data_IF_465050367054
#
_entry.id   IF_465050367054
#
_cell.length_a   1.000
_cell.length_b   1.000
_cell.length_c   1.000
_cell.angle_alpha   90.00
_cell.angle_beta   90.00
_cell.angle_gamma   90.00
#
_symmetry.space_group_name_H-M   'P 1'
#
loop_
_entity.id
_entity.type
_entity.pdbx_description
1 polymer ?
#
# COMPACT_ATOMS: atom_id res chain seq x y z
N UNK A 1 -39.50 -6.21 20.27
CA UNK A 1 -39.48 -6.40 18.79
C UNK A 1 -38.23 -7.08 18.67
N UNK A 2 -38.16 -8.47 17.93
CA UNK A 2 -36.80 -9.07 17.77
C UNK A 2 -36.04 -8.60 16.92
N UNK A 3 -34.56 -7.90 17.49
CA UNK A 3 -33.72 -7.83 16.12
C UNK A 3 -32.42 -9.01 16.12
N UNK A 4 -32.99 -9.67 14.71
CA UNK A 4 -32.28 -10.54 14.15
C UNK A 4 -30.64 -10.32 13.64
N UNK A 5 -29.29 -10.34 14.59
CA UNK A 5 -28.16 -10.25 13.69
C UNK A 5 -28.30 -11.25 12.88
N UNK A 6 -27.90 -11.52 11.75
CA UNK A 6 -27.15 -12.88 11.00
C UNK A 6 -26.34 -12.09 10.32
N UNK A 7 -25.10 -13.22 10.91
CA UNK A 7 -23.79 -13.23 10.13
C UNK A 7 -22.25 -12.21 10.38
N UNK A 8 -22.29 -12.62 11.80
CA UNK A 8 -21.40 -11.64 12.23
C UNK A 8 -19.75 -12.58 11.76
N UNK A 9 -18.95 -11.62 10.34
CA UNK A 9 -17.61 -12.05 10.13
C UNK A 9 -16.99 -10.73 10.44
N UNK A 10 -16.55 -10.61 11.80
CA UNK A 10 -15.49 -9.26 12.00
C UNK A 10 -14.64 -10.46 12.27
N UNK A 11 -13.66 -10.61 11.89
CA UNK A 11 -12.45 -11.15 11.74
C UNK A 11 -11.87 -10.20 13.04
N UNK A 12 -11.60 -10.51 13.94
CA UNK A 12 -11.08 -9.91 15.21
C UNK A 12 -10.99 -8.33 15.30
N UNK A 13 -11.44 -7.11 15.44
CA UNK A 13 -11.08 -6.21 16.32
C UNK A 13 -10.33 -5.84 17.58
N UNK A 14 -9.22 -6.03 17.03
CA UNK A 14 -8.32 -6.20 18.56
C UNK A 14 -8.83 -4.52 19.05
N UNK A 15 -9.12 -3.94 20.21
CA UNK A 15 -9.31 -2.43 20.66
C UNK A 15 -8.08 -2.51 22.05
N UNK A 16 -6.95 -1.53 21.24
CA UNK A 16 -6.29 -1.35 22.80
C UNK A 16 -5.67 -0.08 22.73
N UNK A 17 -6.86 0.42 24.27
CA UNK A 17 -6.46 1.79 24.35
C UNK A 17 -6.86 3.36 23.95
N UNK A 18 -8.50 3.11 24.53
CA UNK A 18 -8.96 4.78 24.29
C UNK A 18 -9.23 5.61 22.72
N UNK A 19 -10.52 5.90 22.65
CA UNK A 19 -10.95 6.62 21.87
C UNK A 19 -11.16 6.62 20.06
N UNK A 20 -11.71 5.24 19.92
CA UNK A 20 -11.93 5.30 18.27
C UNK A 20 -13.32 6.19 17.79
N UNK A 21 -12.71 7.77 17.40
CA UNK A 21 -13.83 8.54 16.54
C UNK A 21 -13.62 8.10 15.04
N UNK A 22 -15.14 7.56 15.05
CA UNK A 22 -15.57 7.13 13.61
C UNK A 22 -16.41 7.78 13.08
N UNK A 23 -15.70 8.73 12.23
CA UNK A 23 -16.28 9.99 11.32
C UNK A 23 -16.22 9.62 9.89
N UNK A 24 -17.45 9.29 9.32
CA UNK A 24 -17.20 9.19 8.33
C UNK A 24 -17.54 7.32 7.67
N UNK A 25 -19.21 7.12 6.95
CA UNK A 25 -19.75 5.73 6.99
C UNK A 25 -19.41 5.92 5.40
N UNK A 26 -18.61 5.02 5.31
CA UNK A 26 -17.76 4.34 4.25
C UNK A 26 -17.29 2.89 4.39
N UNK A 27 -17.51 1.55 4.53
CA UNK A 27 -17.57 0.44 4.39
C UNK A 27 -16.16 0.05 3.31
N UNK A 28 -15.30 1.00 3.55
CA UNK A 28 -13.97 0.64 2.78
C UNK A 28 -13.29 0.10 3.79
N UNK A 29 -12.27 -1.40 3.64
CA UNK A 29 -10.93 -1.22 4.72
C UNK A 29 -10.29 -0.57 4.98
N UNK A 30 -10.31 0.20 5.68
CA UNK A 30 -9.31 1.43 6.55
C UNK A 30 -7.79 0.93 6.52
N UNK A 31 -6.54 1.10 5.69
CA UNK A 31 -5.86 0.34 5.85
C UNK A 31 -5.14 1.42 7.22
N UNK A 32 -4.11 1.00 7.89
CA UNK A 32 -4.04 2.08 9.25
C UNK A 32 -2.76 2.50 8.53
N UNK A 33 -2.08 3.13 9.31
CA UNK A 33 -0.40 3.62 9.00
C UNK A 33 0.58 2.42 9.83
N UNK A 34 0.03 1.62 10.33
CA UNK A 34 1.38 -0.09 10.43
C UNK A 34 0.27 -0.96 9.77
N UNK A 35 -0.11 -0.97 8.95
CA UNK A 35 -0.51 -1.95 7.80
C UNK A 35 0.23 -1.35 6.07
N UNK A 36 0.63 -0.03 6.53
CA UNK A 36 0.84 0.77 5.25
C UNK A 36 3.09 0.55 5.48
N UNK A 37 3.31 0.61 6.34
CA UNK A 37 4.31 0.64 6.86
C UNK A 37 4.90 -1.06 6.74
N UNK A 38 3.61 -2.06 7.11
CA UNK A 38 4.28 -3.57 6.93
C UNK A 38 4.86 -3.59 5.84
N UNK A 39 3.31 -2.92 4.73
CA UNK A 39 3.39 -3.20 3.12
C UNK A 39 4.59 -2.77 2.41
N UNK A 40 5.07 -1.17 2.73
CA UNK A 40 6.25 -0.81 2.48
C UNK A 40 7.59 -1.63 2.30
N UNK A 41 7.78 -2.58 3.96
CA UNK A 41 8.25 -3.39 3.90
C UNK A 41 8.78 -4.77 3.07
N UNK A 42 7.88 -5.23 3.09
CA UNK A 42 7.29 -6.53 2.16
C UNK A 42 7.66 -5.80 0.93
N UNK A 43 7.21 -4.51 0.29
CA UNK A 43 7.61 -3.85 -0.88
C UNK A 43 9.33 -4.24 -1.08
N UNK A 44 9.65 -3.48 -0.29
CA UNK A 44 11.40 -3.03 -0.23
C UNK A 44 11.79 -4.42 -0.43
N UNK A 45 11.72 -5.62 0.09
CA UNK A 45 12.35 -7.01 0.15
C UNK A 45 11.96 -7.46 -1.34
N UNK A 46 10.30 -7.66 -1.69
CA UNK A 46 10.17 -8.28 -2.90
C UNK A 46 11.04 -7.02 -4.51
N UNK A 47 10.90 -5.53 -3.90
CA UNK A 47 12.15 -4.99 -4.93
C UNK A 47 13.37 -5.55 -4.74
N UNK A 48 14.04 -5.78 -3.66
CA UNK A 48 15.36 -6.38 -3.79
C UNK A 48 15.71 -7.94 -4.30
N UNK A 49 14.46 -8.79 -4.23
CA UNK A 49 14.76 -9.71 -4.52
C UNK A 49 14.07 -10.03 -6.15
N UNK A 50 13.65 -8.75 -6.87
CA UNK A 50 13.56 -8.53 -8.29
C UNK A 50 15.62 -8.02 -9.08
N UNK A 51 15.58 -9.05 -10.13
CA UNK A 51 17.13 -8.81 -10.96
C UNK A 51 16.67 -7.74 -11.85
N UNK A 52 16.83 -6.71 -11.38
CA UNK A 52 16.87 -5.63 -11.77
C UNK A 52 18.16 -4.94 -12.36
N UNK A 53 18.36 -4.38 -13.31
CA UNK A 53 19.62 -3.76 -13.77
C UNK A 53 19.98 -2.52 -13.10
N UNK A 54 20.86 -2.47 -13.29
CA UNK A 54 22.06 -1.21 -12.28
C UNK A 54 21.17 -0.16 -12.03
N UNK A 55 20.90 0.81 -12.96
CA UNK A 55 20.37 2.33 -13.09
C UNK A 55 19.07 1.94 -12.88
N UNK A 56 18.37 1.14 -12.99
CA UNK A 56 16.59 0.69 -12.82
C UNK A 56 16.61 0.47 -11.08
N UNK A 57 17.44 0.01 -10.28
CA UNK A 57 17.50 -0.67 -9.18
C UNK A 57 17.64 0.76 -8.53
N UNK A 58 19.01 1.56 -8.93
CA UNK A 58 19.04 2.57 -8.33
C UNK A 58 17.90 3.94 -7.76
N UNK A 59 17.11 3.69 -9.23
CA UNK A 59 16.23 4.42 -9.10
C UNK A 59 14.72 4.44 -8.51
N UNK A 60 14.60 2.72 -8.33
CA UNK A 60 13.72 2.13 -7.43
C UNK A 60 13.96 2.26 -5.91
N UNK A 61 15.26 2.29 -5.22
CA UNK A 61 15.89 2.81 -4.15
C UNK A 61 15.62 3.95 -3.77
N UNK A 62 15.70 4.67 -4.44
CA UNK A 62 15.61 6.06 -5.05
C UNK A 62 13.94 6.66 -3.88
N UNK A 63 13.25 5.82 -5.23
CA UNK A 63 11.63 6.37 -4.83
C UNK A 63 11.35 5.38 -3.40
N UNK A 64 11.85 4.74 -3.09
CA UNK A 64 11.78 3.86 -1.95
C UNK A 64 11.86 4.44 -0.49
N UNK A 65 13.17 5.00 -0.50
CA UNK A 65 13.61 5.96 0.17
C UNK A 65 12.45 6.91 0.54
N UNK A 66 12.08 7.58 -0.53
CA UNK A 66 11.23 9.10 -0.37
C UNK A 66 9.96 8.51 0.08
N UNK A 67 9.48 7.37 -0.09
CA UNK A 67 8.22 6.68 0.45
C UNK A 67 8.70 6.61 1.75
N UNK A 68 9.62 5.94 2.18
CA UNK A 68 10.05 5.80 3.98
C UNK A 68 9.48 6.62 3.98
N UNK A 69 10.33 8.09 3.93
CA UNK A 69 10.60 9.52 4.38
C UNK A 69 9.14 10.05 4.63
N UNK A 70 8.41 9.36 3.96
CA UNK A 70 7.10 10.42 3.83
C UNK A 70 6.19 9.08 5.02
N UNK A 71 6.65 8.22 5.06
CA UNK A 71 5.80 6.73 5.89
C UNK A 71 6.34 7.07 7.58
N UNK A 72 7.10 7.21 7.98
CA UNK A 72 7.69 7.66 9.22
C UNK A 72 7.72 8.70 9.99
N UNK A 73 7.21 9.82 9.30
CA UNK A 73 6.49 10.94 10.18
C UNK A 73 5.39 10.75 11.20
N UNK A 74 5.23 11.27 12.47
CA UNK A 74 4.31 11.29 13.33
C UNK A 74 3.18 10.71 12.53
N UNK A 75 2.37 11.98 11.26
CA UNK A 75 1.16 11.84 10.74
C UNK A 75 2.00 11.28 9.65
N UNK A 76 1.63 10.27 8.81
CA UNK A 76 2.35 10.12 7.57
C UNK A 76 1.96 11.23 6.00
N UNK A 77 2.99 11.76 5.47
CA UNK A 77 2.56 12.46 4.25
C UNK A 77 2.00 12.13 2.99
N UNK A 78 0.56 11.48 2.82
CA UNK A 78 0.21 10.91 2.07
C UNK A 78 0.19 11.90 0.36
N UNK A 79 -0.06 12.73 0.71
CA UNK A 79 0.55 13.82 -0.70
C UNK A 79 1.91 13.74 -1.37
N UNK A 80 2.72 13.62 -0.54
CA UNK A 80 4.54 13.22 -0.88
C UNK A 80 4.55 11.75 -1.00
N UNK A 81 3.86 11.13 -0.59
CA UNK A 81 4.16 9.72 -0.83
C UNK A 81 3.53 9.10 -2.29
N UNK A 82 2.27 9.38 -2.46
CA UNK A 82 1.55 9.12 -3.63
C UNK A 82 2.53 9.36 -4.98
N UNK A 83 3.55 10.67 -5.49
CA UNK A 83 3.56 10.38 -6.59
C UNK A 83 5.05 9.67 -6.49
N UNK A 84 5.62 9.21 -5.41
CA UNK A 84 6.62 8.47 -5.54
C UNK A 84 6.62 7.11 -5.70
N UNK A 85 4.99 7.09 -5.30
CA UNK A 85 4.78 5.42 -5.44
C UNK A 85 4.37 4.89 -6.52
N UNK A 86 3.77 6.27 -7.38
CA UNK A 86 3.46 6.01 -8.56
C UNK A 86 4.86 5.84 -9.51
N UNK A 87 5.92 6.61 -9.05
CA UNK A 87 7.04 6.52 -10.13
C UNK A 87 7.42 5.41 -9.82
N UNK A 88 7.50 4.66 -8.81
CA UNK A 88 8.26 2.90 -8.40
C UNK A 88 7.34 2.38 -9.02
N UNK A 89 6.04 2.55 -9.18
CA UNK A 89 4.94 1.57 -9.93
C UNK A 89 5.62 1.60 -11.58
N UNK A 90 5.87 2.54 -11.85
CA UNK A 90 5.48 2.21 -13.35
C UNK A 90 7.25 2.01 -13.52
N UNK A 91 8.26 2.41 -12.60
CA UNK A 91 9.45 1.58 -13.15
C UNK A 91 9.44 0.10 -13.23
N UNK A 92 8.62 -0.32 -12.13
CA UNK A 92 8.51 -1.77 -11.69
C UNK A 92 7.62 -2.57 -13.04
N UNK A 93 7.32 -1.78 -13.85
CA UNK A 93 5.92 -2.24 -14.54
C UNK A 93 6.78 -1.68 -15.77
N UNK A 94 7.81 -0.72 -16.34
CA UNK A 94 8.68 -1.24 -17.58
C UNK A 94 9.42 -1.99 -17.70
N UNK A 95 10.03 -2.57 -16.01
CA UNK A 95 11.43 -3.53 -15.98
C UNK A 95 10.24 -5.51 -16.14
N UNK A 96 9.00 -4.50 -16.34
CA UNK A 96 8.40 -6.20 -16.52
C UNK A 96 8.33 -6.86 -15.19
N UNK A 97 9.08 -6.43 -14.14
CA UNK A 97 8.71 -6.86 -12.63
C UNK A 97 7.94 -7.09 -12.36
N UNK A 98 6.66 -6.52 -12.06
CA UNK A 98 5.01 -6.58 -11.92
C UNK A 98 4.90 -8.07 -12.52
N UNK A 99 4.71 -8.08 -13.51
CA UNK A 99 4.40 -9.65 -14.66
C UNK A 99 5.57 -10.90 -13.46
N UNK A 100 6.91 -10.80 -13.43
CA UNK A 100 7.73 -11.77 -13.38
C UNK A 100 7.63 -12.14 -11.79
N UNK A 101 7.66 -11.03 -11.02
CA UNK A 101 7.62 -11.17 -9.02
C UNK A 101 6.25 -11.21 -8.98
N UNK A 102 4.74 -10.34 -9.67
CA UNK A 102 3.92 -11.53 -9.09
C UNK A 102 2.86 -10.66 -8.12
N UNK A 103 2.02 -11.22 -6.99
CA UNK A 103 1.63 -11.16 -5.91
C UNK A 103 3.13 -10.25 -5.00
N UNK A 104 3.93 -10.57 -5.07
CA UNK A 104 5.05 -10.10 -3.96
C UNK A 104 5.02 -8.65 -4.16
N UNK A 105 5.17 -8.03 -5.68
CA UNK A 105 4.91 -6.62 -5.49
C UNK A 105 3.74 -5.96 -5.19
N UNK A 106 2.30 -6.56 -6.35
CA UNK A 106 1.43 -6.45 -6.83
C UNK A 106 0.64 -6.03 -5.24
N UNK A 107 0.49 -7.19 -4.34
CA UNK A 107 -0.05 -7.08 -3.19
C UNK A 107 0.38 -5.71 -2.13
N UNK A 108 1.80 -5.55 -2.23
CA UNK A 108 1.89 -4.91 -0.88
C UNK A 108 2.03 -3.31 -1.68
N UNK A 109 1.87 -2.63 -3.54
CA UNK A 109 1.75 -1.78 -3.81
C UNK A 109 0.30 -1.45 -4.10
N UNK A 110 -0.77 -2.87 -4.07
CA UNK A 110 -2.24 -2.79 -3.80
C UNK A 110 -2.23 -1.98 -2.44
N UNK A 111 -1.93 -1.90 -1.36
CA UNK A 111 -2.11 -2.00 -0.01
C UNK A 111 -1.84 -0.54 0.52
N UNK A 112 -0.64 0.29 -0.13
CA UNK A 112 0.10 1.63 0.00
C UNK A 112 -1.00 2.54 -0.55
N UNK A 113 -1.59 1.77 -2.19
CA UNK A 113 -2.09 3.00 -2.93
C UNK A 113 -3.95 3.13 -2.41
N UNK A 114 -4.41 1.96 -1.74
CA UNK A 114 -5.47 1.98 -0.68
C UNK A 114 -5.08 3.08 0.42
N UNK A 115 -4.33 3.06 1.39
CA UNK A 115 -3.70 3.76 1.98
C UNK A 115 -3.70 5.30 1.78
N UNK A 116 -3.55 5.39 0.28
CA UNK A 116 -3.49 6.92 -0.14
C UNK A 116 -4.92 7.59 -0.35
N UNK A 117 -6.03 6.53 -0.48
CA UNK A 117 -7.17 6.78 -0.88
C UNK A 117 -7.38 7.25 -1.75
N UNK A 118 -7.79 8.58 -2.61
CA UNK A 118 -7.67 8.97 -3.64
C UNK A 118 -6.59 9.52 -4.41
N UNK A 119 -5.31 9.38 -3.65
CA UNK A 119 -4.30 9.82 -4.42
C UNK A 119 -3.90 8.19 -4.97
N UNK A 120 -3.99 7.60 -4.10
CA UNK A 120 -3.96 6.20 -5.05
C UNK A 120 -4.28 5.43 -6.32
N UNK A 121 -5.21 6.19 -6.34
CA UNK A 121 -6.43 5.52 -7.68
C UNK A 121 -5.25 5.38 -9.03
N UNK A 122 -4.55 6.72 -9.51
CA UNK A 122 -3.90 6.18 -10.56
C UNK A 122 -2.52 5.05 -9.99
N UNK A 123 -2.16 4.92 -8.89
CA UNK A 123 -1.53 4.08 -8.71
C UNK A 123 -2.00 2.54 -9.25
N UNK A 124 -3.69 2.36 -8.90
CA UNK A 124 -4.40 1.22 -8.78
C UNK A 124 -4.30 0.97 -10.21
N UNK A 125 -4.68 2.08 -10.96
CA UNK A 125 -4.56 2.06 -12.77
C UNK A 125 -3.43 1.49 -13.10
N UNK A 126 -2.23 1.35 -12.82
CA UNK A 126 -1.05 0.88 -12.97
C UNK A 126 -0.76 -0.83 -13.39
N UNK A 127 -1.72 -1.39 -12.01
CA UNK A 127 -1.37 -2.40 -11.56
C UNK A 127 -1.95 -3.86 -12.24
N UNK A 128 -1.23 -4.31 -12.56
CA UNK A 128 -1.98 -5.80 -13.75
C UNK A 128 -3.25 -6.50 -13.19
N UNK A 129 -4.82 -6.32 -14.15
CA UNK A 129 -5.25 -7.38 -13.50
C UNK A 129 -5.02 -9.23 -13.14
N UNK A 130 -4.64 -8.74 -11.79
CA UNK A 130 -4.36 -10.49 -11.67
C UNK A 130 -6.17 -10.75 -11.63
N UNK A 131 -5.81 -11.76 -12.93
CA UNK A 131 -7.51 -12.62 -12.89
C UNK A 131 -7.40 -13.92 -12.19
#
# INVERSE_FOLDING_TARGET
MTFNIGNQNAGNINNVGRDQHITGGQTGMVVTPEQAWQAYAELRAGVRATRLDPATSVAAEKELGDVESGLRQLEPDRARIAPRLERLTRILLAAGSLASAGSALVAPIRILAQFLGALGAPILGLLPILA
#
